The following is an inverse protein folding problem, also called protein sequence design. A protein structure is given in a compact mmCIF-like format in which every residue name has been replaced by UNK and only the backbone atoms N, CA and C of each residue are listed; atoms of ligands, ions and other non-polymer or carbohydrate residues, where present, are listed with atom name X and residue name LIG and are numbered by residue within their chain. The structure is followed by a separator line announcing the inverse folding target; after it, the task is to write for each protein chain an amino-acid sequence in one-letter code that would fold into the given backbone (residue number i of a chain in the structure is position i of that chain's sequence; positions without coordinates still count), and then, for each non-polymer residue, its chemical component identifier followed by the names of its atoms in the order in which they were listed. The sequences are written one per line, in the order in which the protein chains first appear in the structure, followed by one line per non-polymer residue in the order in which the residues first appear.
data_IF_993690481242
#
_entry.id   IF_993690481242
#
_cell.length_a   1.000
_cell.length_b   1.000
_cell.length_c   1.000
_cell.angle_alpha   90.00
_cell.angle_beta   90.00
_cell.angle_gamma   90.00
#
_symmetry.space_group_name_H-M   'P 1'
#
loop_
_entity.id
_entity.type
_entity.pdbx_description
1 polymer ?
#
# COMPACT_ATOMS: atom_id res chain seq x y z
N UNK A 1 -13.75 -53.00 -49.18
CA UNK A 1 -13.37 -51.79 -49.48
C UNK A 1 -14.12 -50.40 -49.01
N UNK A 2 -15.43 -50.45 -49.60
CA UNK A 2 -16.06 -49.25 -49.36
C UNK A 2 -16.34 -48.63 -47.54
N UNK A 3 -16.40 -49.83 -46.76
CA UNK A 3 -16.35 -49.32 -44.82
C UNK A 3 -15.28 -49.02 -44.57
N UNK A 4 -13.91 -49.31 -45.30
CA UNK A 4 -12.36 -48.99 -44.84
C UNK A 4 -12.28 -47.74 -44.95
N UNK A 5 -12.93 -47.22 -46.22
CA UNK A 5 -12.80 -45.66 -46.83
C UNK A 5 -13.54 -44.52 -45.62
N UNK A 6 -14.73 -45.11 -45.26
CA UNK A 6 -15.69 -44.05 -44.44
C UNK A 6 -14.79 -44.35 -43.42
N UNK A 7 -14.41 -45.10 -42.37
CA UNK A 7 -13.67 -44.98 -41.34
C UNK A 7 -12.33 -44.17 -41.48
N UNK A 8 -11.55 -44.24 -42.41
CA UNK A 8 -10.63 -43.59 -42.82
C UNK A 8 -11.01 -41.90 -42.70
N UNK A 9 -11.78 -41.91 -43.64
CA UNK A 9 -12.60 -40.15 -43.64
C UNK A 9 -12.72 -39.58 -42.15
N UNK A 10 -13.56 -40.18 -41.35
CA UNK A 10 -14.00 -40.10 -39.98
C UNK A 10 -13.12 -39.98 -38.79
N UNK A 11 -11.75 -40.60 -38.97
CA UNK A 11 -10.56 -40.42 -38.44
C UNK A 11 -10.50 -39.38 -38.60
N UNK A 12 -9.94 -38.60 -39.38
CA UNK A 12 -9.85 -37.01 -40.51
C UNK A 12 -10.14 -36.23 -40.01
N UNK A 13 -11.66 -36.10 -39.80
CA UNK A 13 -12.09 -35.18 -39.39
C UNK A 13 -11.78 -34.45 -38.25
N UNK A 14 -11.10 -35.18 -37.04
CA UNK A 14 -10.80 -34.45 -35.65
C UNK A 14 -9.31 -34.06 -35.86
N UNK A 15 -8.79 -33.95 -37.29
CA UNK A 15 -8.04 -32.44 -37.08
C UNK A 15 -8.03 -31.25 -38.03
N UNK A 16 -9.18 -30.86 -37.55
CA UNK A 16 -9.46 -29.57 -38.07
C UNK A 16 -10.07 -28.81 -37.34
N UNK A 17 -10.61 -29.23 -36.03
CA UNK A 17 -10.83 -28.70 -35.29
C UNK A 17 -9.37 -27.38 -34.64
N UNK A 18 -9.74 -25.97 -35.03
CA UNK A 18 -8.59 -25.15 -34.75
C UNK A 18 -9.39 -24.53 -33.00
N UNK A 19 -8.41 -24.32 -32.40
CA UNK A 19 -8.82 -23.98 -30.83
C UNK A 19 -9.39 -22.84 -30.82
N UNK A 20 -10.53 -21.93 -30.85
CA UNK A 20 -11.05 -20.49 -30.15
C UNK A 20 -9.77 -19.71 -30.08
N UNK A 21 -9.67 -18.55 -30.58
CA UNK A 21 -8.54 -17.67 -29.80
C UNK A 21 -8.37 -17.12 -28.83
N UNK A 22 -7.51 -16.90 -28.23
CA UNK A 22 -7.34 -16.81 -26.03
C UNK A 22 -8.46 -15.61 -26.28
N UNK A 23 -9.52 -15.80 -25.43
CA UNK A 23 -9.94 -14.25 -25.04
C UNK A 23 -9.04 -13.71 -24.29
N UNK A 24 -8.58 -11.98 -24.60
CA UNK A 24 -7.72 -11.30 -23.53
C UNK A 24 -9.05 -10.97 -22.35
N UNK A 25 -8.81 -10.84 -21.41
CA UNK A 25 -9.36 -10.23 -20.41
C UNK A 25 -8.82 -8.94 -19.77
N UNK A 26 -8.98 -8.04 -19.81
CA UNK A 26 -8.20 -6.45 -18.98
C UNK A 26 -8.38 -6.91 -17.28
N UNK A 27 -7.36 -7.35 -16.53
CA UNK A 27 -7.32 -7.17 -15.46
C UNK A 27 -6.99 -6.02 -14.94
N UNK A 28 -7.24 -5.10 -14.34
CA UNK A 28 -7.13 -3.94 -13.03
C UNK A 28 -6.37 -4.64 -12.17
N UNK A 29 -5.00 -4.37 -12.26
CA UNK A 29 -4.21 -4.58 -11.07
C UNK A 29 -3.77 -3.33 -10.33
N UNK A 30 -4.16 -3.63 -8.66
CA UNK A 30 -3.69 -2.35 -7.99
C UNK A 30 -2.62 -1.90 -7.97
N UNK A 31 -1.87 -1.07 -8.33
CA UNK A 31 -0.54 -0.42 -8.14
C UNK A 31 -0.57 0.70 -6.92
N UNK A 32 1.15 0.51 -6.30
CA UNK A 32 1.02 1.46 -5.27
C UNK A 32 1.01 2.56 -5.84
N UNK A 33 0.49 3.71 -5.69
CA UNK A 33 0.59 5.28 -5.78
C UNK A 33 1.65 6.00 -4.26
N UNK A 34 2.40 6.83 -5.04
CA UNK A 34 2.96 8.01 -3.84
C UNK A 34 1.84 8.32 -3.40
N UNK A 35 1.96 8.30 -1.30
CA UNK A 35 1.22 9.38 -1.03
C UNK A 35 1.25 10.84 -1.16
N UNK A 36 0.68 11.62 -1.27
CA UNK A 36 1.20 13.60 -0.86
C UNK A 36 0.31 13.76 -0.36
N UNK A 37 0.56 14.21 1.17
CA UNK A 37 0.11 14.83 2.17
C UNK A 37 1.14 15.85 2.41
N UNK A 38 0.22 16.68 3.35
CA UNK A 38 1.54 18.17 3.79
C UNK A 38 2.13 17.15 5.68
N UNK A 39 3.36 17.93 4.95
CA UNK A 39 4.23 17.57 5.61
C UNK A 39 4.13 18.23 7.13
N UNK A 40 4.27 17.46 8.28
CA UNK A 40 3.48 18.00 9.68
C UNK A 40 4.98 18.53 10.20
N UNK A 41 4.85 19.32 10.78
CA UNK A 41 6.27 20.22 10.93
C UNK A 41 6.40 19.68 12.79
N UNK A 42 7.39 19.28 13.36
CA UNK A 42 8.24 19.01 14.56
C UNK A 42 7.96 20.07 15.19
N UNK A 43 7.25 19.76 16.28
CA UNK A 43 7.27 21.20 17.09
C UNK A 43 8.53 21.60 17.69
N UNK A 44 8.94 22.53 18.45
CA UNK A 44 10.08 23.18 19.24
C UNK A 44 9.80 22.48 20.37
N UNK A 45 9.77 21.27 20.72
CA UNK A 45 9.94 20.61 22.15
C UNK A 45 11.32 21.22 23.01
N UNK A 46 10.69 21.42 23.97
CA UNK A 46 11.35 22.17 25.26
C UNK A 46 12.38 21.31 26.07
N UNK A 47 12.55 19.88 25.76
CA UNK A 47 13.52 18.99 26.32
C UNK A 47 14.49 19.37 25.52
N UNK A 48 14.49 19.44 23.96
CA UNK A 48 15.13 19.14 23.10
C UNK A 48 16.69 20.63 23.54
N UNK A 49 16.43 21.95 24.27
CA UNK A 49 16.76 22.64 24.51
C UNK A 49 17.86 22.50 25.83
N UNK A 50 17.38 21.26 26.58
CA UNK A 50 17.59 20.72 28.20
C UNK A 50 19.32 20.69 28.36
N UNK A 51 20.15 21.09 28.98
CA UNK A 51 21.22 20.81 29.00
C UNK A 51 21.63 19.64 29.88
N UNK A 52 22.70 19.03 28.81
CA UNK A 52 22.96 17.55 29.78
C UNK A 52 23.22 17.84 31.13
N UNK A 53 22.45 15.96 31.66
CA UNK A 53 22.97 16.54 33.61
C UNK A 53 21.33 17.61 33.89
N UNK A 54 20.76 18.05 33.45
CA UNK A 54 19.56 18.92 33.92
C UNK A 54 19.10 17.59 34.89
N UNK A 55 18.68 19.02 36.56
CA UNK A 55 17.85 18.00 37.41
C UNK A 55 16.77 17.43 37.09
N UNK A 56 16.11 16.46 37.67
CA UNK A 56 14.77 15.45 37.54
C UNK A 56 13.60 16.75 37.41
N UNK A 57 13.64 17.81 38.48
CA UNK A 57 12.75 18.67 38.65
C UNK A 57 12.39 19.52 37.50
N UNK A 58 13.56 19.84 36.49
CA UNK A 58 13.92 20.76 35.56
C UNK A 58 13.02 19.77 34.31
N UNK A 59 13.69 19.01 34.32
CA UNK A 59 13.05 17.76 33.53
C UNK A 59 11.76 17.42 33.56
N UNK A 60 11.21 17.32 34.18
CA UNK A 60 9.81 16.78 34.72
C UNK A 60 8.98 17.97 33.94
N UNK A 61 9.33 19.17 34.48
CA UNK A 61 8.73 20.40 34.48
C UNK A 61 8.51 20.73 32.76
N UNK A 62 9.46 20.54 31.72
CA UNK A 62 9.69 20.83 30.44
C UNK A 62 8.37 19.47 29.81
N UNK A 63 8.91 17.94 30.13
CA UNK A 63 8.06 16.98 30.08
C UNK A 63 6.34 17.18 30.09
N UNK A 64 6.38 17.92 31.26
CA UNK A 64 4.64 18.21 31.59
C UNK A 64 4.09 19.30 30.70
N UNK A 65 4.89 20.15 30.30
CA UNK A 65 4.74 21.50 29.60
C UNK A 65 4.85 20.80 27.76
N UNK A 66 5.28 19.52 27.95
CA UNK A 66 4.99 19.36 26.20
C UNK A 66 4.22 18.42 26.13
N UNK A 67 3.40 17.47 27.27
CA UNK A 67 2.49 16.74 27.21
C UNK A 67 1.34 17.05 26.11
N UNK A 68 0.90 17.90 25.79
CA UNK A 68 0.06 18.18 25.35
C UNK A 68 0.24 18.45 23.78
N UNK A 69 1.40 18.93 23.72
CA UNK A 69 2.08 18.76 22.22
C UNK A 69 2.42 17.90 21.65
N UNK A 70 2.89 16.42 22.36
CA UNK A 70 2.95 15.47 22.08
C UNK A 70 1.85 15.20 21.28
N UNK A 71 0.72 15.31 22.17
CA UNK A 71 -0.37 14.22 21.96
C UNK A 71 -1.33 15.38 20.66
N UNK A 72 -1.00 16.35 20.32
CA UNK A 72 -1.37 17.06 19.46
C UNK A 72 -0.36 16.47 18.13
N UNK A 73 0.79 16.65 18.00
CA UNK A 73 1.69 16.34 17.02
C UNK A 73 1.30 14.95 16.54
N UNK A 74 1.12 13.85 17.66
CA UNK A 74 0.93 12.05 17.08
C UNK A 74 -0.33 12.24 16.17
N UNK A 75 -1.64 13.03 16.47
CA UNK A 75 -3.07 13.02 16.15
C UNK A 75 -2.82 13.73 14.93
N UNK A 76 -2.09 14.74 14.72
CA UNK A 76 -1.08 15.19 13.08
C UNK A 76 -1.17 14.03 12.45
N UNK A 77 0.47 13.54 12.77
CA UNK A 77 0.84 13.00 12.02
C UNK A 77 -0.59 11.30 11.53
N UNK A 78 -1.51 10.97 12.53
CA UNK A 78 -2.04 10.02 12.50
C UNK A 78 -3.03 10.28 11.18
N UNK A 79 -3.20 11.57 11.43
CA UNK A 79 -4.30 11.97 10.37
C UNK A 79 -3.67 12.11 8.84
N UNK A 80 -2.40 12.78 8.96
CA UNK A 80 -1.75 12.51 7.59
C UNK A 80 -1.33 11.23 6.96
N UNK A 81 -1.26 10.24 8.60
CA UNK A 81 -0.92 9.12 7.62
C UNK A 81 -2.43 8.53 6.90
N UNK A 82 -3.45 8.54 7.64
CA UNK A 82 -4.93 8.07 7.59
C UNK A 82 -5.62 8.73 5.87
N UNK A 83 -4.83 9.80 5.37
CA UNK A 83 -5.27 10.65 4.22
C UNK A 83 -4.73 10.04 3.54
N UNK A 84 -3.50 8.63 3.72
CA UNK A 84 -2.74 7.77 2.52
C UNK A 84 -3.04 6.27 2.51
N UNK A 85 -4.60 6.15 3.29
CA UNK A 85 -4.92 4.79 2.99
C UNK A 85 -6.04 4.42 2.06
N UNK A 86 -6.66 5.13 1.39
CA UNK A 86 -7.32 4.92 0.73
C UNK A 86 -6.96 5.03 -1.06
#
# INVERSE_FOLDING_TARGET
MNKLIVIASMALAGCTTVPPAPSYVEVKVPVAVPCITADVARPAFAVDQLPIGATIDVQMRALRAERHQRIGFERELIAANEACKN
#
